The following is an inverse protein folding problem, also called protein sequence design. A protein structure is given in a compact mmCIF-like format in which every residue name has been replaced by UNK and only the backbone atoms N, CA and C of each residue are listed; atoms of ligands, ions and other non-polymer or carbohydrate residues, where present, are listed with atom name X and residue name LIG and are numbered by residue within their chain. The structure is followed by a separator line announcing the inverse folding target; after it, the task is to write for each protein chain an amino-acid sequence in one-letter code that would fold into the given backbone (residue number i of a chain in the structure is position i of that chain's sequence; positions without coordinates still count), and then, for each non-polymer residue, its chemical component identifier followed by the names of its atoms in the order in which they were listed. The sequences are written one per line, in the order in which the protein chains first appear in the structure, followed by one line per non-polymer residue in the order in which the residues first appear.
data_IF_431011401212
#
_entry.id   IF_431011401212
#
_cell.length_a   1.000
_cell.length_b   1.000
_cell.length_c   1.000
_cell.angle_alpha   90.00
_cell.angle_beta   90.00
_cell.angle_gamma   90.00
#
_symmetry.space_group_name_H-M   'P 1'
#
loop_
_entity.id
_entity.type
_entity.pdbx_description
1 polymer ?
#
# COMPACT_ATOMS: atom_id res chain seq x y z
N UNK A 1 10.74 -3.59 -8.24
CA UNK A 1 10.31 -2.96 -6.87
C UNK A 1 10.08 -2.24 -6.89
N UNK A 2 11.47 -1.15 -7.44
CA UNK A 2 11.85 0.46 -7.18
C UNK A 2 10.87 1.42 -7.55
N UNK A 3 10.05 0.87 -8.54
CA UNK A 3 8.90 2.17 -8.73
C UNK A 3 7.47 1.73 -7.88
N UNK A 4 7.31 0.79 -7.11
CA UNK A 4 6.21 0.93 -6.45
C UNK A 4 6.45 1.45 -5.53
N UNK A 5 7.88 1.43 -4.96
CA UNK A 5 8.44 2.37 -3.40
C UNK A 5 8.30 3.74 -3.63
N UNK A 6 8.78 4.00 -5.09
CA UNK A 6 9.13 5.30 -5.51
C UNK A 6 7.79 6.23 -4.93
N UNK A 7 6.27 5.83 -5.69
CA UNK A 7 5.15 5.72 -6.21
C UNK A 7 4.64 5.72 -4.46
N UNK A 8 4.62 4.90 -3.36
CA UNK A 8 4.68 4.75 -1.88
C UNK A 8 4.94 6.45 -1.77
N UNK A 9 6.51 6.86 -1.39
CA UNK A 9 7.00 7.35 -1.08
C UNK A 9 6.40 8.75 -1.37
N UNK A 10 6.21 9.14 -2.79
CA UNK A 10 5.50 10.61 -2.96
C UNK A 10 4.00 10.52 -2.76
N UNK A 11 3.18 9.58 -2.70
CA UNK A 11 1.86 9.43 -2.25
C UNK A 11 1.65 10.27 -0.92
N UNK A 12 2.65 9.58 0.34
CA UNK A 12 3.12 9.71 1.57
C UNK A 12 3.65 11.38 1.97
N UNK A 13 4.23 11.69 0.64
CA UNK A 13 5.03 13.34 0.58
C UNK A 13 3.54 14.04 0.09
N UNK A 14 2.46 13.66 -0.45
CA UNK A 14 1.02 14.61 -1.02
C UNK A 14 0.17 14.03 0.05
N UNK A 15 0.51 13.69 1.63
CA UNK A 15 -0.09 14.02 2.77
C UNK A 15 -1.33 12.51 3.02
N UNK A 16 -0.89 11.41 2.17
CA UNK A 16 -1.46 10.46 2.61
C UNK A 16 -0.95 9.87 3.85
N UNK A 17 -1.71 9.62 4.49
CA UNK A 17 -1.28 8.85 6.25
C UNK A 17 -0.84 8.01 6.01
N UNK A 18 -0.76 6.87 5.12
CA UNK A 18 -0.28 4.86 5.04
C UNK A 18 -0.59 4.90 3.10
N UNK A 19 0.50 3.89 3.25
CA UNK A 19 0.03 3.68 1.62
C UNK A 19 0.62 1.27 1.57
N UNK A 20 -0.41 0.98 1.07
CA UNK A 20 -0.34 -0.28 1.11
C UNK A 20 -0.29 -0.79 0.24
N UNK A 21 0.83 -1.68 -0.88
CA UNK A 21 1.04 -2.16 -1.51
C UNK A 21 0.32 -3.94 -1.48
N UNK A 22 -0.68 -4.69 -1.97
CA UNK A 22 -1.52 -5.73 -2.27
C UNK A 22 -1.08 -6.68 -3.71
N UNK A 23 -0.97 -7.78 -3.92
CA UNK A 23 -1.29 -8.32 -4.68
C UNK A 23 -2.84 -8.18 -5.02
N UNK A 24 -2.97 -8.03 -6.48
CA UNK A 24 -3.90 -7.99 -7.19
C UNK A 24 -4.37 -9.56 -7.28
N UNK A 25 -4.31 -10.47 -7.92
CA UNK A 25 -4.53 -11.35 -8.42
C UNK A 25 -5.48 -12.13 -7.20
N UNK A 26 -5.92 -11.18 -6.47
CA UNK A 26 -6.73 -12.20 -5.25
C UNK A 26 -7.59 -10.88 -4.74
N UNK A 27 -8.62 -10.96 -4.93
CA UNK A 27 -9.60 -10.30 -4.66
C UNK A 27 -9.74 -9.92 -2.70
N UNK A 28 -9.37 -10.78 -2.48
CA UNK A 28 -9.36 -11.11 -0.86
C UNK A 28 -8.17 -10.35 -0.17
N UNK A 29 -7.38 -10.30 -0.79
CA UNK A 29 -6.52 -9.07 -0.71
C UNK A 29 -6.55 -7.43 -0.33
N UNK A 30 -7.20 -7.32 -1.02
CA UNK A 30 -8.27 -5.82 -0.72
C UNK A 30 -8.77 -5.39 0.44
N UNK A 31 -10.09 -6.80 0.66
CA UNK A 31 -10.52 -6.70 2.10
C UNK A 31 -9.45 -7.12 3.34
N UNK A 32 -8.45 -7.55 3.17
CA UNK A 32 -7.46 -7.87 4.28
C UNK A 32 -6.65 -5.94 4.48
N UNK A 33 -6.88 -5.89 3.32
CA UNK A 33 -5.29 -4.30 3.20
C UNK A 33 -6.72 -3.26 4.12
N UNK A 34 -7.81 -3.49 3.54
CA UNK A 34 -9.24 -2.26 4.34
C UNK A 34 -9.36 -2.89 5.71
N UNK A 35 -9.49 -3.83 6.29
CA UNK A 35 -9.12 -4.12 7.15
C UNK A 35 -7.80 -4.15 8.36
N UNK A 36 -6.55 -3.61 7.60
CA UNK A 36 -5.48 -2.99 7.97
C UNK A 36 -4.65 -4.72 8.16
N UNK A 37 -4.94 -5.39 7.68
CA UNK A 37 -4.21 -6.50 7.80
C UNK A 37 -3.52 -6.77 6.33
N UNK A 38 -2.42 -8.24 5.87
CA UNK A 38 -1.90 -8.37 4.60
C UNK A 38 -1.14 -7.44 3.62
N UNK A 39 -0.79 -7.85 2.65
CA UNK A 39 0.47 -7.11 1.93
C UNK A 39 1.57 -5.93 2.78
N UNK A 40 2.06 -5.31 2.54
CA UNK A 40 3.22 -4.39 2.59
C UNK A 40 2.87 -2.94 3.19
N UNK A 41 2.60 -2.21 4.32
CA UNK A 41 2.35 -0.97 4.72
C UNK A 41 3.58 -0.09 4.94
N UNK A 42 3.37 1.10 4.06
CA UNK A 42 4.42 2.14 4.01
C UNK A 42 3.64 3.05 4.93
N UNK A 43 4.47 3.52 6.09
CA UNK A 43 3.59 4.76 6.83
C UNK A 43 5.06 6.10 7.05
N UNK A 44 4.69 6.87 7.30
CA UNK A 44 5.60 7.72 7.84
C UNK A 44 6.01 7.63 9.34
#
# INVERSE_FOLDING_TARGET
MAPKVAACLAAISAGAKAVRIIDGNNAENLLLALAGSGGTLVHA
#
